data_IF_980753092787
#
_entry.id   IF_980753092787
#
_cell.length_a   1.000
_cell.length_b   1.000
_cell.length_c   1.000
_cell.angle_alpha   90.00
_cell.angle_beta   90.00
_cell.angle_gamma   90.00
#
_symmetry.space_group_name_H-M   'P 1'
#
loop_
_entity.id
_entity.type
_entity.pdbx_description
1 polymer ?
#
# COMPACT_ATOMS: atom_id res chain seq x y z
N UNK A 1 -11.40 -7.41 -6.56
CA UNK A 1 -11.51 -8.79 -5.76
C UNK A 1 -12.63 -9.08 -4.98
N UNK A 2 -12.02 -10.47 -4.69
CA UNK A 2 -13.86 -11.03 -4.12
C UNK A 2 -13.52 -11.16 -2.85
N UNK A 3 -14.55 -10.29 -1.64
CA UNK A 3 -14.84 -10.89 -0.53
C UNK A 3 -14.27 -11.70 0.16
N UNK A 4 -14.50 -13.02 -0.60
CA UNK A 4 -13.80 -14.20 0.00
C UNK A 4 -12.01 -14.46 -0.14
N UNK A 5 -11.89 -13.90 -0.83
CA UNK A 5 -10.01 -13.87 -1.15
C UNK A 5 -9.50 -12.79 -0.19
N UNK A 6 -10.33 -11.95 0.07
CA UNK A 6 -9.67 -10.72 1.27
C UNK A 6 -9.99 -11.55 2.68
N UNK A 7 -10.58 -12.45 2.92
CA UNK A 7 -10.91 -13.24 4.02
C UNK A 7 -9.87 -14.28 4.47
N UNK A 8 -9.67 -14.80 2.87
CA UNK A 8 -8.67 -15.80 2.99
C UNK A 8 -7.56 -15.18 3.61
N UNK A 9 -6.91 -13.93 2.73
CA UNK A 9 -5.52 -13.14 2.91
C UNK A 9 -5.45 -12.92 4.50
N UNK A 10 -6.72 -12.77 5.45
CA UNK A 10 -6.70 -11.85 6.96
C UNK A 10 -6.82 -13.23 7.81
N UNK A 11 -7.21 -14.61 7.14
CA UNK A 11 -7.41 -15.82 7.63
C UNK A 11 -8.87 -15.48 9.03
N UNK A 12 -10.15 -15.08 8.59
CA UNK A 12 -11.18 -14.32 9.13
C UNK A 12 -12.53 -15.04 8.74
N UNK A 13 -13.35 -14.87 9.24
CA UNK A 13 -14.94 -15.33 9.14
C UNK A 13 -15.64 -14.15 8.61
N UNK A 14 -16.51 -14.60 7.43
CA UNK A 14 -17.47 -13.76 6.28
C UNK A 14 -18.86 -14.35 7.15
N UNK A 15 -19.52 -13.21 7.04
CA UNK A 15 -20.89 -13.16 7.55
C UNK A 15 -21.78 -12.34 6.69
N UNK A 16 -22.44 -12.90 5.97
CA UNK A 16 -23.20 -12.55 4.39
C UNK A 16 -22.28 -12.85 3.55
N UNK A 17 -22.43 -12.33 1.98
CA UNK A 17 -22.38 -12.68 0.96
C UNK A 17 -20.42 -12.71 0.33
N UNK A 18 -19.81 -13.84 0.15
CA UNK A 18 -18.56 -13.82 0.01
C UNK A 18 -18.28 -13.38 -1.45
N UNK A 19 -19.00 -13.64 -2.59
CA UNK A 19 -18.73 -13.01 -3.56
C UNK A 19 -19.12 -11.95 -4.33
N UNK A 20 -19.21 -11.02 -3.13
CA UNK A 20 -19.09 -9.41 -3.67
C UNK A 20 -17.58 -9.07 -4.07
N UNK A 21 -18.33 -8.09 -5.06
CA UNK A 21 -16.79 -7.49 -5.47
C UNK A 21 -16.38 -6.33 -4.79
N UNK A 22 -15.35 -5.92 -4.03
CA UNK A 22 -14.57 -5.13 -3.16
C UNK A 22 -13.98 -4.53 -4.33
N UNK A 23 -13.38 -2.99 -4.96
CA UNK A 23 -13.05 -2.44 -5.49
C UNK A 23 -11.56 -1.70 -4.72
N UNK A 24 -12.09 -0.63 -3.92
CA UNK A 24 -11.35 0.07 -2.79
C UNK A 24 -11.29 0.05 -1.39
N UNK A 25 -10.79 0.86 -0.39
CA UNK A 25 -11.05 1.26 1.19
C UNK A 25 -12.21 2.62 0.83
N UNK A 26 -13.02 2.76 2.16
CA UNK A 26 -13.61 3.97 1.71
C UNK A 26 -14.07 4.04 3.49
N UNK A 27 -13.60 5.33 3.64
CA UNK A 27 -14.28 5.81 5.28
C UNK A 27 -15.90 5.27 5.37
N UNK A 28 -16.07 5.13 6.44
CA UNK A 28 -17.74 4.26 7.44
C UNK A 28 -18.94 5.81 6.59
N UNK A 29 -18.20 6.55 6.53
CA UNK A 29 -19.22 8.00 5.95
C UNK A 29 -19.74 7.88 4.81
N UNK A 30 -18.71 8.08 4.02
CA UNK A 30 -18.39 7.84 2.29
C UNK A 30 -18.21 6.92 1.92
N UNK A 31 -18.67 5.58 2.33
CA UNK A 31 -18.84 4.08 1.45
C UNK A 31 -19.92 4.05 0.67
N UNK A 32 -20.14 3.50 -0.52
CA UNK A 32 -20.71 3.23 -1.45
C UNK A 32 -20.18 1.53 -1.87
N UNK A 33 -21.23 1.05 -2.90
CA UNK A 33 -21.28 -0.33 -3.52
C UNK A 33 -19.99 -0.42 -4.00
N UNK A 34 -19.07 -2.02 -3.53
CA UNK A 34 -18.07 -1.84 -3.99
C UNK A 34 -16.84 -1.73 -2.94
N UNK A 35 -17.28 -0.89 -1.66
CA UNK A 35 -16.23 -0.42 -0.82
C UNK A 35 -16.44 -1.24 0.05
N UNK A 36 -15.30 -0.98 1.13
CA UNK A 36 -14.89 -1.95 2.31
C UNK A 36 -14.55 -1.03 2.84
N UNK A 37 -15.21 -0.81 4.39
CA UNK A 37 -14.89 0.01 4.96
C UNK A 37 -14.43 -0.79 6.67
N UNK A 38 -13.96 -0.27 7.49
CA UNK A 38 -13.97 -0.60 9.17
C UNK A 38 -14.28 -0.08 10.00
N UNK A 39 -14.74 -1.03 11.36
CA UNK A 39 -14.98 -0.54 12.61
C UNK A 39 -13.98 -0.67 13.68
N UNK A 40 -13.15 0.21 14.33
CA UNK A 40 -12.30 -0.13 15.05
C UNK A 40 -12.83 0.31 17.07
N UNK A 41 -13.39 1.46 16.41
CA UNK A 41 -13.73 2.50 17.97
C UNK A 41 -15.26 2.26 17.59
N UNK A 42 -15.90 1.92 18.54
CA UNK A 42 -17.64 2.07 19.42
C UNK A 42 -18.14 3.11 18.86
N UNK A 43 -17.39 4.21 18.65
CA UNK A 43 -18.03 5.20 18.32
C UNK A 43 -18.44 5.42 17.35
N UNK A 44 -18.23 4.81 16.02
CA UNK A 44 -18.64 4.64 14.81
C UNK A 44 -19.54 3.59 14.61
N UNK A 45 -19.79 2.77 15.64
CA UNK A 45 -20.81 1.77 15.45
C UNK A 45 -22.52 2.28 14.89
N UNK A 46 -22.61 3.82 15.25
CA UNK A 46 -23.55 4.42 15.11
C UNK A 46 -24.03 4.69 13.18
N UNK A 47 -22.45 4.85 12.72
CA UNK A 47 -22.96 5.38 10.70
C UNK A 47 -22.92 3.56 10.37
N UNK A 48 -22.79 2.06 11.07
CA UNK A 48 -23.32 1.16 10.44
C UNK A 48 -24.64 0.90 9.95
N UNK A 49 -25.57 1.63 10.03
CA UNK A 49 -26.86 1.66 10.14
C UNK A 49 -27.08 2.83 8.85
N UNK A 50 -26.32 3.53 8.24
CA UNK A 50 -26.55 4.42 7.74
C UNK A 50 -25.26 4.44 5.95
N UNK A 51 -24.30 3.60 6.21
CA UNK A 51 -23.06 3.44 5.77
C UNK A 51 -23.44 2.54 4.29
N UNK A 52 -23.00 3.29 3.22
CA UNK A 52 -23.18 2.49 1.36
C UNK A 52 -22.29 1.79 1.40
N UNK A 53 -21.51 0.98 2.57
CA UNK A 53 -20.55 -0.22 2.26
C UNK A 53 -20.91 -1.42 1.72
N UNK A 54 -20.14 -2.22 0.93
CA UNK A 54 -20.52 -3.38 0.50
C UNK A 54 -20.35 -4.24 1.58
N UNK A 55 -19.09 -4.57 2.35
CA UNK A 55 -18.82 -5.29 3.44
C UNK A 55 -17.72 -3.99 4.56
N UNK A 56 -18.32 -4.36 5.68
CA UNK A 56 -16.97 -3.66 7.13
C UNK A 56 -16.76 -4.68 7.68
N UNK A 57 -14.83 -4.63 8.07
CA UNK A 57 -14.23 -5.19 9.13
C UNK A 57 -14.76 -5.09 10.11
N UNK A 58 -14.81 -5.62 11.13
CA UNK A 58 -15.15 -5.71 12.29
C UNK A 58 -14.75 -6.82 13.68
N UNK A 59 -14.87 -6.32 14.71
CA UNK A 59 -14.05 -6.80 16.30
C UNK A 59 -15.06 -8.03 16.39
N UNK A 60 -14.58 -9.11 16.77
CA UNK A 60 -15.50 -10.44 17.61
C UNK A 60 -16.85 -10.10 18.22
N UNK A 61 -16.85 -8.58 18.95
CA UNK A 61 -17.75 -7.62 19.83
C UNK A 61 -18.82 -7.32 19.28
N UNK A 62 -18.57 -7.68 17.76
CA UNK A 62 -19.64 -6.56 16.93
C UNK A 62 -20.78 -7.30 16.82
N UNK A 63 -22.25 -7.03 17.36
CA UNK A 63 -22.69 -8.04 16.86
C UNK A 63 -24.18 -7.34 15.68
N UNK A 64 -24.00 -6.33 15.52
CA UNK A 64 -24.91 -5.68 14.55
C UNK A 64 -24.77 -6.57 12.78
N UNK A 65 -26.11 -6.33 12.26
CA UNK A 65 -26.45 -7.12 11.35
C UNK A 65 -27.29 -6.32 10.54
N UNK A 66 -27.08 -5.88 9.12
CA UNK A 66 -27.58 -5.32 7.97
C UNK A 66 -28.02 -6.38 6.91
N UNK A 67 -29.18 -6.49 6.22
CA UNK A 67 -29.25 -7.09 4.85
C UNK A 67 -28.23 -5.92 3.89
N UNK A 68 -27.56 -6.93 2.78
CA UNK A 68 -27.05 -6.24 2.08
C UNK A 68 -25.73 -6.06 1.97
N UNK A 69 -25.10 -5.94 3.77
CA UNK A 69 -23.53 -5.67 3.62
C UNK A 69 -23.02 -6.94 4.50
N UNK A 70 -22.10 -7.67 4.21
CA UNK A 70 -20.75 -8.50 4.02
C UNK A 70 -20.13 -7.73 5.50
N UNK A 71 -19.66 -8.79 6.91
CA UNK A 71 -18.75 -8.41 7.53
C UNK A 71 -17.90 -8.79 7.28
N UNK A 72 -16.34 -8.76 7.74
CA UNK A 72 -15.43 -9.42 8.28
C UNK A 72 -14.94 -9.71 9.29
N UNK A 73 -15.29 -10.87 10.27
CA UNK A 73 -15.06 -10.87 11.83
C UNK A 73 -13.35 -11.26 12.20
N UNK A 74 -12.67 -9.82 12.80
CA UNK A 74 -11.59 -10.17 13.19
C UNK A 74 -11.07 -9.80 14.52
N UNK A 75 -9.93 -10.17 15.38
CA UNK A 75 -9.31 -10.23 16.47
C UNK A 75 -9.11 -8.85 15.75
N UNK A 76 -8.18 -7.93 15.48
CA UNK A 76 -7.96 -6.69 15.18
C UNK A 76 -8.03 -6.18 14.08
N UNK A 77 -9.71 -5.33 14.20
CA UNK A 77 -10.30 -4.11 12.84
C UNK A 77 -9.34 -3.67 12.40
N UNK A 78 -8.25 -3.36 13.03
CA UNK A 78 -7.54 -1.62 12.80
C UNK A 78 -6.09 -2.02 11.26
N UNK A 79 -5.90 -3.34 12.16
CA UNK A 79 -4.50 -3.91 11.64
C UNK A 79 -5.18 -5.10 10.35
N UNK A 80 -6.66 -5.81 10.06
CA UNK A 80 -7.05 -6.45 9.61
C UNK A 80 -7.02 -4.88 7.94
N UNK A 81 -7.78 -3.75 8.40
CA UNK A 81 -7.55 -2.74 7.86
C UNK A 81 -6.73 -2.66 7.02
N UNK A 82 -5.36 -2.28 7.82
CA UNK A 82 -4.34 -1.93 7.17
C UNK A 82 -4.04 -3.26 5.88
N UNK A 83 -3.74 -4.21 6.32
CA UNK A 83 -3.81 -5.56 5.44
C UNK A 83 -4.55 -5.35 4.07
N UNK A 84 -6.10 -4.92 4.26
CA UNK A 84 -6.44 -5.14 3.08
C UNK A 84 -6.48 -3.65 1.84
N UNK A 85 -5.85 -2.59 2.76
CA UNK A 85 -5.29 -1.30 2.48
C UNK A 85 -3.84 -1.77 1.13
N UNK A 86 -3.24 -2.27 1.57
CA UNK A 86 -2.09 -3.26 0.47
C UNK A 86 -2.33 -4.18 -0.26
N UNK A 87 -3.50 -4.75 0.04
CA UNK A 87 -4.14 -5.63 -0.84
C UNK A 87 -4.58 -5.25 -2.16
N UNK A 88 -5.39 -4.27 -1.67
CA UNK A 88 -6.44 -3.14 -2.54
C UNK A 88 -5.16 -2.39 -3.41
N UNK A 89 -4.34 -1.91 -2.64
CA UNK A 89 -3.42 -1.10 -3.44
C UNK A 89 -2.09 -2.16 -3.80
N UNK A 90 -1.63 -2.65 -4.34
CA UNK A 90 -0.12 -3.39 -4.39
C UNK A 90 0.81 -2.51 -4.83
N UNK A 91 1.99 -2.16 -4.22
CA UNK A 91 3.24 -1.31 -4.49
C UNK A 91 3.02 -1.44 -6.18
N UNK A 92 2.86 -0.39 -7.06
CA UNK A 92 3.15 -0.05 -8.57
C UNK A 92 4.75 -0.31 -8.28
N UNK A 93 4.88 -0.87 -8.90
CA UNK A 93 6.34 -0.88 -9.79
C UNK A 93 6.68 0.54 -10.54
N UNK A 94 7.61 1.17 -9.47
CA UNK A 94 8.58 2.75 -9.83
C UNK A 94 9.09 2.70 -10.60
N UNK A 95 10.02 1.83 -11.28
CA UNK A 95 10.79 2.08 -12.42
C UNK A 95 10.84 0.70 -13.02
N UNK A 96 11.42 0.49 -14.32
CA UNK A 96 12.25 -0.83 -14.86
C UNK A 96 13.25 -1.18 -14.08
N UNK A 97 13.70 -2.54 -14.57
CA UNK A 97 15.02 -2.79 -13.49
C UNK A 97 15.97 -2.39 -13.81
N UNK A 98 17.33 -1.45 -13.26
CA UNK A 98 18.75 -1.43 -13.66
C UNK A 98 18.78 0.15 -13.70
N UNK A 99 19.26 0.66 -14.88
CA UNK A 99 19.67 2.13 -14.66
C UNK A 99 19.19 2.44 -16.20
N UNK A 100 18.71 3.66 -16.18
CA UNK A 100 17.85 4.16 -16.86
C UNK A 100 18.73 4.89 -18.38
N UNK A 101 18.63 4.45 -19.18
CA UNK A 101 19.84 4.87 -20.62
C UNK A 101 20.08 6.60 -20.32
N UNK A 102 19.52 7.07 -19.95
CA UNK A 102 19.65 8.83 -19.93
C UNK A 102 19.80 9.03 -18.44
N UNK A 103 20.62 8.31 -17.41
CA UNK A 103 20.70 8.70 -16.38
C UNK A 103 22.44 8.64 -16.31
N UNK A 104 23.33 9.67 -15.41
CA UNK A 104 24.88 9.40 -15.69
C UNK A 104 25.26 9.26 -14.31
N UNK A 105 25.60 8.57 -14.18
CA UNK A 105 26.31 7.46 -13.17
C UNK A 105 27.59 7.38 -13.08
N UNK A 106 28.68 8.12 -12.50
CA UNK A 106 29.94 7.85 -12.20
C UNK A 106 30.71 6.92 -12.07
N UNK A 107 31.45 6.48 -12.62
CA UNK A 107 31.89 5.06 -12.71
C UNK A 107 32.87 4.36 -11.57
N UNK A 108 33.10 5.31 -10.16
CA UNK A 108 33.51 5.17 -8.83
C UNK A 108 32.34 4.54 -8.02
N UNK A 109 31.29 4.83 -8.25
CA UNK A 109 29.70 4.75 -7.62
C UNK A 109 29.54 3.23 -7.43
N UNK A 110 29.44 2.78 -6.16
CA UNK A 110 28.92 1.26 -6.15
C UNK A 110 27.42 1.21 -5.73
N UNK A 111 26.88 0.59 -6.42
CA UNK A 111 25.57 0.05 -6.53
C UNK A 111 25.38 -1.40 -6.17
N UNK A 112 24.32 -1.22 -5.24
CA UNK A 112 24.11 -2.62 -4.86
C UNK A 112 23.04 -3.68 -5.52
N UNK A 113 22.60 -4.41 -5.16
CA UNK A 113 21.76 -5.30 -5.95
C UNK A 113 20.14 -4.42 -6.02
N UNK A 114 19.79 -4.82 -7.17
CA UNK A 114 18.37 -4.28 -7.67
C UNK A 114 18.12 -2.72 -7.58
N UNK A 115 19.22 -2.01 -7.64
CA UNK A 115 19.02 -0.71 -7.30
C UNK A 115 18.67 -0.21 -8.95
N UNK A 116 16.93 0.80 -8.81
CA UNK A 116 16.66 1.20 -10.12
C UNK A 116 16.79 2.56 -10.24
N UNK A 117 17.61 2.85 -11.27
CA UNK A 117 18.01 4.47 -11.32
C UNK A 117 16.99 4.95 -12.62
N UNK A 118 15.96 6.32 -12.01
CA UNK A 118 15.41 7.28 -13.26
C UNK A 118 16.31 7.48 -14.37
N UNK A 119 15.02 8.08 -14.89
CA UNK A 119 16.25 8.90 -16.80
C UNK A 119 16.39 10.29 -15.71
N UNK A 120 18.13 10.81 -16.20
CA UNK A 120 18.16 12.09 -16.17
C UNK A 120 19.06 12.12 -14.64
N UNK A 121 18.86 11.24 -13.71
CA UNK A 121 19.43 11.18 -11.91
C UNK A 121 20.78 11.51 -12.57
N UNK A 122 21.17 12.18 -11.82
CA UNK A 122 23.18 12.31 -11.79
C UNK A 122 23.66 11.58 -10.72
N UNK A 123 25.07 10.18 -10.41
CA UNK A 123 25.20 10.13 -9.33
C UNK A 123 26.49 10.52 -9.00
N UNK A 124 27.52 10.87 -8.43
CA UNK A 124 28.66 11.61 -8.34
C UNK A 124 30.01 10.66 -8.15
N UNK A 125 30.52 11.16 -7.81
CA UNK A 125 31.99 9.98 -7.56
C UNK A 125 32.22 9.26 -5.99
N UNK A 126 32.50 8.08 -6.10
CA UNK A 126 32.25 7.82 -4.68
C UNK A 126 30.79 7.67 -4.09
N UNK A 127 30.14 7.87 -4.76
CA UNK A 127 28.59 7.32 -4.12
C UNK A 127 28.71 6.09 -3.89
N UNK A 128 27.71 5.66 -2.92
CA UNK A 128 27.44 4.28 -2.68
C UNK A 128 25.67 4.10 -2.48
N UNK A 129 25.11 2.99 -3.07
CA UNK A 129 23.66 2.78 -2.97
C UNK A 129 23.78 1.47 -2.65
N UNK A 130 22.39 1.48 -1.49
CA UNK A 130 22.25 -0.12 -1.15
C UNK A 130 20.98 -0.56 -2.25
N UNK A 131 21.43 -1.96 -1.60
CA UNK A 131 20.26 -3.16 -2.30
C UNK A 131 18.78 -2.60 -2.29
N UNK A 132 17.91 -2.75 -3.30
CA UNK A 132 16.90 -2.08 -3.39
C UNK A 132 16.56 -1.03 -3.35
N UNK A 133 17.27 -0.28 -3.57
CA UNK A 133 17.22 1.25 -3.46
C UNK A 133 16.37 1.76 -4.70
N UNK A 134 15.61 2.73 -4.81
CA UNK A 134 14.96 3.33 -6.28
C UNK A 134 15.37 4.79 -6.07
N UNK A 135 15.97 5.50 -7.68
CA UNK A 135 16.31 6.58 -6.99
C UNK A 135 15.97 7.34 -8.35
N UNK A 136 14.75 8.28 -8.50
CA UNK A 136 13.82 8.25 -9.11
C UNK A 136 14.43 9.49 -10.29
N UNK A 137 13.63 10.16 -11.48
CA UNK A 137 13.80 10.77 -12.34
C UNK A 137 14.18 12.34 -12.11
N UNK A 138 15.46 12.84 -12.53
CA UNK A 138 15.92 13.96 -12.05
C UNK A 138 16.63 14.18 -10.73
N UNK A 139 17.00 13.32 -9.80
CA UNK A 139 17.72 13.38 -8.83
C UNK A 139 19.01 13.27 -9.12
N UNK A 140 19.36 14.21 -8.14
CA UNK A 140 21.18 14.88 -7.75
C UNK A 140 21.62 14.03 -6.87
N UNK A 141 22.42 13.30 -6.69
CA UNK A 141 23.43 12.40 -5.99
C UNK A 141 24.70 12.91 -5.51
N UNK A 142 25.35 13.93 -4.65
CA UNK A 142 26.77 14.64 -4.56
C UNK A 142 27.89 13.78 -4.38
N UNK A 143 29.09 13.89 -4.48
CA UNK A 143 29.77 13.15 -4.34
C UNK A 143 29.95 12.30 -2.56
N UNK A 144 30.69 11.20 -2.74
CA UNK A 144 30.83 10.85 -1.15
C UNK A 144 29.56 10.58 -0.58
N UNK A 145 28.72 10.23 -1.06
CA UNK A 145 27.22 10.08 -0.27
C UNK A 145 26.75 8.65 -0.36
N UNK A 146 26.49 8.59 1.13
CA UNK A 146 26.15 6.63 1.34
C UNK A 146 24.84 6.88 1.52
N UNK A 147 24.21 5.94 0.55
CA UNK A 147 22.50 5.99 0.36
C UNK A 147 22.58 4.59 1.36
N UNK A 148 21.28 3.81 1.86
CA UNK A 148 21.42 2.61 2.70
C UNK A 148 20.45 1.62 1.91
N UNK A 149 20.39 0.52 2.41
CA UNK A 149 18.85 0.00 1.75
C UNK A 149 17.98 0.34 1.79
N UNK A 150 16.60 -0.36 0.60
CA UNK A 150 15.12 -0.23 0.89
C UNK A 150 14.97 1.17 0.75
N UNK A 151 15.81 2.39 0.03
CA UNK A 151 15.80 4.02 0.08
C UNK A 151 14.60 3.98 -0.74
N UNK A 152 14.02 5.13 -1.00
CA UNK A 152 13.40 5.59 -1.97
C UNK A 152 13.61 6.97 -2.52
N UNK A 153 13.81 7.71 -3.10
CA UNK A 153 14.44 9.08 -3.31
C UNK A 153 13.25 9.31 -4.68
N UNK A 154 12.34 10.16 -4.45
CA UNK A 154 11.49 11.16 -5.01
C UNK A 154 11.97 11.81 -6.19
N UNK A 155 11.21 12.14 -7.01
CA UNK A 155 11.84 12.85 -8.28
C UNK A 155 12.63 14.51 -7.83
N UNK A 156 13.83 15.00 -8.40
CA UNK A 156 13.92 15.87 -8.54
C UNK A 156 14.06 16.46 -6.94
N UNK A 157 14.69 15.42 -6.29
CA UNK A 157 15.65 15.78 -4.74
C UNK A 157 17.07 16.02 -5.16
N UNK A 158 17.94 16.89 -4.61
CA UNK A 158 18.92 16.33 -4.15
C UNK A 158 19.82 16.25 -2.52
N UNK A 159 20.72 15.19 -3.23
CA UNK A 159 21.63 14.72 -2.06
C UNK A 159 22.80 15.36 -1.76
#
# INVERSE_FOLDING_TARGET
MKLYEIANALGCEIIGNPEIEIRRVAEIQNAGKGDITFISNPKYEKFFDTTGASAVIVGKSFTKRREGISLLIVDDPYFAFVRVLKLLNPPVELLPPGIHPTAVVAESAVLGENVRIGANAVIGERVKIGNNTVIMPGVVICDDVEIGNDVLIYPNVTV
#
